data_IF_365376893638
#
_entry.id   IF_365376893638
#
_cell.length_a   1.000
_cell.length_b   1.000
_cell.length_c   1.000
_cell.angle_alpha   90.00
_cell.angle_beta   90.00
_cell.angle_gamma   90.00
#
_symmetry.space_group_name_H-M   'P 1'
#
loop_
_entity.id
_entity.type
_entity.pdbx_description
1 polymer ?
#
# COMPACT_ATOMS: atom_id res chain seq x y z
N UNK A 1 -2.82 0.41 10.49
CA UNK A 1 -1.00 0.64 11.26
C UNK A 1 0.05 0.26 10.55
N UNK A 2 0.72 1.02 10.41
CA UNK A 2 2.53 0.56 9.60
C UNK A 2 2.72 -1.29 9.98
N UNK A 3 2.99 -1.38 11.32
CA UNK A 3 3.19 -2.95 11.40
C UNK A 3 2.07 -4.24 10.81
N UNK A 4 0.99 -3.92 9.99
CA UNK A 4 -0.05 -4.52 9.32
C UNK A 4 0.42 -4.04 7.88
N UNK A 5 0.82 -3.03 7.38
CA UNK A 5 1.34 -3.01 6.16
C UNK A 5 2.33 -4.00 5.99
N UNK A 6 3.60 -4.04 6.92
CA UNK A 6 5.06 -4.59 7.12
C UNK A 6 4.52 -6.50 6.82
N UNK A 7 3.32 -6.75 7.79
CA UNK A 7 3.22 -8.19 7.72
C UNK A 7 2.66 -8.40 6.27
N UNK A 8 1.89 -7.35 5.48
CA UNK A 8 1.31 -7.84 4.16
C UNK A 8 2.52 -7.68 3.12
N UNK A 9 3.70 -6.80 3.33
CA UNK A 9 4.74 -7.21 2.27
C UNK A 9 5.47 -8.44 2.66
N UNK A 10 5.54 -8.91 3.67
CA UNK A 10 6.65 -10.19 4.14
C UNK A 10 5.20 -11.22 3.81
N UNK A 11 4.16 -11.64 3.93
CA UNK A 11 3.92 -12.36 3.06
C UNK A 11 3.73 -12.29 1.64
N UNK A 12 3.05 -10.96 1.00
CA UNK A 12 3.34 -10.81 -0.39
C UNK A 12 5.07 -11.71 -0.61
N UNK A 13 6.32 -11.24 -0.52
CA UNK A 13 7.33 -11.79 -0.81
C UNK A 13 7.69 -13.32 -0.23
N UNK A 14 7.40 -13.52 0.72
CA UNK A 14 6.87 -15.10 1.42
C UNK A 14 5.87 -15.99 0.14
N UNK A 15 4.90 -15.62 -0.75
CA UNK A 15 4.20 -16.18 -1.56
C UNK A 15 5.37 -16.43 -2.81
N UNK A 16 5.57 -15.44 -3.42
CA UNK A 16 6.43 -15.06 -4.67
C UNK A 16 8.03 -15.75 -4.61
N UNK A 17 8.30 -15.60 -3.30
CA UNK A 17 9.35 -16.95 -2.93
C UNK A 17 9.30 -18.20 -3.28
N UNK A 18 8.34 -18.19 -2.39
CA UNK A 18 7.88 -19.90 -2.13
C UNK A 18 7.22 -20.10 -3.68
N UNK A 19 6.62 -19.51 -4.52
CA UNK A 19 6.40 -20.07 -5.98
C UNK A 19 7.71 -20.28 -6.72
N UNK A 20 8.92 -19.46 -6.44
CA UNK A 20 10.34 -19.90 -7.67
C UNK A 20 10.78 -20.72 -6.67
N UNK A 21 10.90 -20.96 -5.52
CA UNK A 21 11.09 -22.05 -4.96
C UNK A 21 10.32 -23.54 -5.41
N UNK A 22 9.10 -23.44 -5.54
CA UNK A 22 8.81 -24.95 -5.73
C UNK A 22 8.93 -25.13 -7.54
N UNK A 23 8.83 -24.03 -8.47
CA UNK A 23 9.54 -23.80 -9.64
C UNK A 23 10.83 -23.73 -10.56
N UNK A 24 11.95 -24.14 -9.15
CA UNK A 24 13.31 -24.10 -9.40
C UNK A 24 13.93 -24.98 -10.39
N UNK A 25 13.28 -25.80 -10.87
CA UNK A 25 13.73 -26.71 -11.63
C UNK A 25 14.00 -26.01 -12.93
N UNK A 26 12.32 -25.23 -13.64
CA UNK A 26 11.96 -24.82 -14.80
C UNK A 26 12.70 -22.98 -14.78
N UNK A 27 13.48 -22.15 -13.74
CA UNK A 27 13.68 -21.08 -13.01
C UNK A 27 15.31 -21.27 -13.54
N UNK A 28 15.91 -22.13 -13.03
CA UNK A 28 17.26 -22.68 -12.63
C UNK A 28 17.75 -23.88 -13.00
N UNK A 29 16.88 -24.71 -13.18
CA UNK A 29 17.40 -26.52 -14.01
C UNK A 29 18.41 -27.11 -12.78
N UNK A 30 18.49 -26.55 -11.50
CA UNK A 30 19.12 -26.71 -9.93
C UNK A 30 18.20 -25.74 -9.11
N UNK A 31 18.15 -26.50 -7.79
CA UNK A 31 17.74 -25.60 -6.52
C UNK A 31 19.00 -24.39 -5.90
N UNK A 32 20.57 -24.43 -6.72
CA UNK A 32 21.09 -23.86 -6.40
C UNK A 32 20.98 -21.56 -6.90
N UNK A 33 20.11 -21.72 -7.96
CA UNK A 33 19.85 -20.33 -8.37
C UNK A 33 18.82 -19.79 -7.24
N UNK A 34 18.59 -20.73 -6.29
CA UNK A 34 17.00 -19.98 -5.66
C UNK A 34 17.63 -18.85 -4.66
N UNK A 35 18.76 -18.97 -3.85
CA UNK A 35 19.26 -18.37 -2.66
C UNK A 35 20.10 -17.50 -3.32
N UNK A 36 20.31 -16.00 -3.10
CA UNK A 36 21.11 -14.80 -3.02
C UNK A 36 21.87 -14.57 -2.28
N UNK A 37 23.35 -14.45 -2.68
CA UNK A 37 24.46 -13.71 -2.08
C UNK A 37 23.91 -12.31 -1.59
N UNK A 38 23.72 -12.12 0.13
CA UNK A 38 23.16 -10.92 0.43
C UNK A 38 23.99 -9.73 0.51
N UNK A 39 25.44 -10.04 -0.15
CA UNK A 39 26.47 -9.46 -0.46
C UNK A 39 26.21 -8.14 -1.71
N UNK A 40 26.15 -6.77 -1.43
CA UNK A 40 26.38 -6.13 -2.77
C UNK A 40 27.49 -6.12 -3.87
N UNK A 41 28.45 -6.87 -3.47
CA UNK A 41 29.62 -7.03 -4.38
C UNK A 41 29.70 -8.94 -4.84
N UNK A 42 28.24 -9.33 -4.36
CA UNK A 42 27.96 -10.78 -5.08
C UNK A 42 27.33 -10.46 -6.17
N UNK A 43 27.23 -10.00 -6.86
CA UNK A 43 26.44 -9.85 -8.27
C UNK A 43 24.78 -10.02 -8.53
N UNK A 44 24.08 -10.31 -9.17
CA UNK A 44 22.92 -9.59 -9.05
C UNK A 44 22.40 -10.96 -8.71
N UNK A 45 21.12 -11.15 -7.88
CA UNK A 45 20.44 -12.64 -7.84
C UNK A 45 19.74 -12.76 -8.75
N UNK A 46 19.83 -14.18 -9.36
CA UNK A 46 19.04 -14.60 -10.49
C UNK A 46 17.94 -14.82 -10.07
N UNK A 47 17.87 -15.69 -8.92
CA UNK A 47 16.19 -15.45 -8.43
C UNK A 47 15.44 -14.68 -7.90
N UNK A 48 16.16 -13.55 -7.58
CA UNK A 48 15.19 -12.21 -7.37
C UNK A 48 14.32 -11.59 -8.42
N UNK A 49 15.34 -11.76 -9.73
CA UNK A 49 14.28 -11.04 -10.67
C UNK A 49 13.03 -12.07 -11.21
N UNK A 50 12.92 -13.49 -10.71
CA UNK A 50 12.09 -14.13 -10.97
C UNK A 50 11.29 -13.83 -9.58
N UNK A 51 11.51 -13.92 -8.59
CA UNK A 51 10.68 -13.64 -7.79
C UNK A 51 9.93 -12.10 -7.72
N UNK A 52 10.44 -10.82 -8.16
CA UNK A 52 9.78 -9.59 -8.69
C UNK A 52 8.95 -9.70 -9.70
N UNK A 53 9.22 -11.31 -10.85
CA UNK A 53 8.17 -11.23 -11.53
C UNK A 53 7.27 -11.89 -11.43
N UNK A 54 7.21 -12.73 -10.06
CA UNK A 54 5.93 -13.59 -10.08
C UNK A 54 5.13 -12.51 -8.80
N UNK A 55 5.64 -11.37 -8.34
CA UNK A 55 4.98 -10.49 -7.55
C UNK A 55 4.11 -9.96 -8.24
N UNK A 56 4.60 -8.94 -9.28
CA UNK A 56 4.57 -8.33 -10.32
C UNK A 56 3.64 -8.93 -11.60
N UNK A 57 3.55 -10.09 -11.63
CA UNK A 57 2.16 -10.81 -12.10
C UNK A 57 1.38 -11.62 -11.50
N UNK A 58 1.67 -11.66 -10.50
CA UNK A 58 0.60 -12.67 -9.43
C UNK A 58 -1.10 -11.72 -9.83
N UNK A 59 -2.11 -13.14 -9.90
CA UNK A 59 -3.41 -12.14 -9.33
C UNK A 59 -3.64 -12.44 -7.83
N UNK A 60 -4.79 -11.06 -7.86
CA UNK A 60 -5.05 -10.24 -6.52
C UNK A 60 -5.22 -11.23 -5.66
N UNK A 61 -4.86 -10.89 -4.74
CA UNK A 61 -5.18 -11.74 -2.97
C UNK A 61 -5.20 -11.23 -1.90
N UNK A 62 -6.01 -11.93 -1.24
CA UNK A 62 -6.37 -10.98 0.41
C UNK A 62 -5.86 -11.31 1.18
N UNK A 63 -4.84 -10.35 1.43
CA UNK A 63 -4.07 -10.09 2.91
C UNK A 63 -4.76 -9.64 3.89
N UNK A 64 -4.05 -9.17 5.25
CA UNK A 64 -4.77 -8.77 6.08
C UNK A 64 -5.09 -7.16 6.10
N UNK A 65 -4.59 -6.48 5.72
CA UNK A 65 -5.29 -5.13 5.40
C UNK A 65 -6.02 -4.76 4.55
N UNK A 66 -5.53 -5.80 3.09
CA UNK A 66 -6.57 -5.30 1.65
C UNK A 66 -6.13 -6.58 0.46
N UNK A 67 -6.68 -6.52 -0.45
CA UNK A 67 -6.57 -7.00 -1.73
C UNK A 67 -4.95 -6.53 -1.74
N UNK A 68 -4.03 -7.15 -2.53
CA UNK A 68 -2.21 -7.05 -2.80
C UNK A 68 -2.59 -7.59 -4.54
N UNK A 69 -2.39 -6.59 -5.38
CA UNK A 69 -2.30 -6.66 -6.70
C UNK A 69 -1.12 -5.84 -7.05
N UNK A 70 0.10 -6.38 -8.02
CA UNK A 70 1.26 -5.19 -8.48
C UNK A 70 0.78 -5.30 -9.48
N UNK A 71 1.02 -3.65 -10.06
CA UNK A 71 1.21 -3.14 -11.60
C UNK A 71 2.02 -4.09 -12.11
N UNK A 72 2.15 -4.62 -13.13
CA UNK A 72 3.26 -5.26 -13.91
C UNK A 72 3.95 -4.34 -14.63
N UNK A 73 3.88 -3.40 -15.05
CA UNK A 73 5.17 -2.20 -15.75
C UNK A 73 5.68 -1.55 -14.77
N UNK A 74 5.32 -1.15 -13.65
CA UNK A 74 5.96 -0.28 -12.57
C UNK A 74 6.53 -0.71 -11.02
N UNK A 75 5.35 -1.98 -10.98
CA UNK A 75 5.95 -2.82 -9.10
C UNK A 75 5.15 -1.99 -8.31
N UNK A 76 4.02 -0.96 -8.84
CA UNK A 76 3.64 0.10 -7.43
C UNK A 76 2.11 -1.59 -7.37
N UNK A 77 1.94 -0.87 -5.90
CA UNK A 77 0.59 -1.86 -5.62
C UNK A 77 -0.55 -1.17 -6.20
N UNK A 78 -1.59 -1.73 -7.00
CA UNK A 78 -2.97 -1.31 -6.91
C UNK A 78 -3.79 -1.94 -6.28
N UNK A 79 -3.60 -0.08 -5.26
CA UNK A 79 -4.87 -0.33 -4.17
C UNK A 79 -6.19 -0.01 -4.51
N UNK A 80 -7.34 -0.78 -4.20
CA UNK A 80 -8.68 -0.15 -4.30
C UNK A 80 -9.35 0.56 -4.02
N UNK A 81 -8.18 1.46 -2.99
CA UNK A 81 -8.51 2.75 -2.79
C UNK A 81 -7.64 3.89 -2.26
N UNK A 82 -7.43 5.21 -2.19
CA UNK A 82 -6.93 5.92 -1.51
C UNK A 82 -7.15 6.43 -0.28
N UNK A 83 -6.61 6.05 1.02
CA UNK A 83 -6.79 6.81 2.43
C UNK A 83 -6.39 8.11 2.84
N UNK A 84 -7.53 8.86 3.20
CA UNK A 84 -7.36 10.45 3.86
C UNK A 84 -6.56 10.43 4.96
N UNK A 85 -5.82 10.91 5.84
CA UNK A 85 -5.54 10.97 7.13
C UNK A 85 -5.64 12.85 7.78
N UNK A 86 -5.85 13.14 8.70
CA UNK A 86 -5.68 14.27 9.12
C UNK A 86 -4.89 14.05 10.29
N UNK A 87 -4.52 14.95 10.72
CA UNK A 87 -3.72 15.72 12.11
C UNK A 87 -5.35 16.15 12.75
N UNK A 88 -5.97 15.25 13.68
CA UNK A 88 -6.54 15.30 14.75
C UNK A 88 -6.29 15.76 16.11
N UNK A 89 -6.75 16.48 16.96
CA UNK A 89 -7.08 16.93 17.93
C UNK A 89 -7.70 17.03 19.04
N UNK A 90 -8.41 16.40 19.68
CA UNK A 90 -9.73 16.79 20.77
C UNK A 90 -9.10 18.09 21.48
N UNK A 91 -10.40 18.66 22.07
CA UNK A 91 -9.93 20.04 22.90
C UNK A 91 -9.98 18.88 24.00
N UNK A 92 -8.54 19.61 24.41
CA UNK A 92 -8.50 18.66 26.36
C UNK A 92 -7.46 17.91 26.08
N UNK A 93 -7.19 17.23 24.80
CA UNK A 93 -6.38 15.60 24.23
C UNK A 93 -4.97 16.73 24.44
N UNK A 94 -4.25 15.92 24.66
CA UNK A 94 -2.62 16.12 25.22
C UNK A 94 -1.96 16.22 23.87
N UNK A 95 -2.19 15.13 23.25
CA UNK A 95 -1.25 14.48 21.75
C UNK A 95 -2.52 14.65 20.52
N UNK A 96 -2.21 15.32 19.20
CA UNK A 96 -2.55 14.83 18.20
C UNK A 96 -2.19 13.64 18.11
N UNK A 97 -3.35 13.22 16.84
CA UNK A 97 -2.93 11.77 16.35
C UNK A 97 -3.73 12.18 14.71
N UNK A 98 -2.93 11.06 14.15
CA UNK A 98 -3.53 10.88 12.05
C UNK A 98 -4.91 9.81 12.81
N UNK A 99 -5.78 10.39 12.02
CA UNK A 99 -7.17 9.76 11.88
C UNK A 99 -7.41 9.84 10.60
N UNK A 100 -7.84 8.34 10.54
CA UNK A 100 -8.41 8.27 8.65
C UNK A 100 -9.93 9.34 8.75
N UNK A 101 -10.02 10.10 8.00
CA UNK A 101 -10.92 11.23 7.66
C UNK A 101 -11.57 10.49 6.63
N UNK A 102 -11.18 9.83 5.42
CA UNK A 102 -12.18 9.36 4.37
C UNK A 102 -11.01 8.69 3.44
N UNK A 103 -11.97 8.02 2.03
CA UNK A 103 -11.21 6.95 1.26
C UNK A 103 -11.48 7.48 -0.18
N UNK A 104 -10.87 7.62 -1.42
CA UNK A 104 -10.78 7.70 -2.85
C UNK A 104 -11.02 6.59 -3.37
N UNK A 105 -12.25 5.95 -4.32
CA UNK A 105 -11.92 4.56 -4.98
C UNK A 105 -11.74 5.03 -6.21
N UNK A 106 -10.75 5.08 -6.68
CA UNK A 106 -10.17 5.18 -8.15
C UNK A 106 -11.28 4.46 -9.39
N UNK A 107 -11.91 3.58 -8.81
CA UNK A 107 -12.60 2.48 -10.22
C UNK A 107 -13.73 2.98 -10.52
N UNK A 108 -14.44 3.55 -9.27
CA UNK A 108 -16.10 4.72 -9.42
C UNK A 108 -15.38 6.03 -9.43
N UNK A 109 -14.55 6.51 -9.13
CA UNK A 109 -14.16 8.22 -9.44
C UNK A 109 -15.21 8.58 -7.85
N UNK A 110 -14.82 8.10 -6.89
CA UNK A 110 -16.03 8.37 -5.82
C UNK A 110 -15.58 8.60 -4.28
N UNK A 111 -15.47 9.23 -3.99
CA UNK A 111 -14.86 9.58 -2.33
C UNK A 111 -16.02 9.09 -1.00
N UNK A 112 -15.69 8.34 0.18
CA UNK A 112 -16.20 8.20 1.01
C UNK A 112 -15.84 8.96 2.15
N UNK A 113 -16.67 9.74 3.23
CA UNK A 113 -15.91 10.48 4.12
C UNK A 113 -16.29 9.51 5.54
N UNK A 114 -15.18 9.09 6.25
CA UNK A 114 -15.59 8.28 7.13
C UNK A 114 -14.99 8.66 8.89
N UNK A 115 -14.76 9.77 8.71
CA UNK A 115 -15.02 11.06 10.00
C UNK A 115 -16.15 11.72 10.10
N UNK A 116 -17.07 11.40 11.23
CA UNK A 116 -18.23 12.48 11.96
C UNK A 116 -18.06 13.57 12.91
N UNK A 117 -18.10 14.58 12.64
CA UNK A 117 -18.12 15.89 13.34
C UNK A 117 -19.44 16.50 13.51
N UNK A 118 -20.40 16.35 15.07
CA UNK A 118 -21.24 17.17 15.11
C UNK A 118 -22.74 16.44 14.14
N UNK A 119 -22.62 15.20 13.77
CA UNK A 119 -23.24 14.62 12.86
C UNK A 119 -23.32 14.93 11.47
N UNK A 120 -22.56 15.75 11.09
CA UNK A 120 -21.83 15.49 9.18
C UNK A 120 -20.76 14.66 9.26
N UNK A 121 -20.93 13.74 8.54
CA UNK A 121 -19.70 13.12 7.60
C UNK A 121 -18.61 13.96 6.96
N UNK A 122 -17.72 14.41 6.98
CA UNK A 122 -16.41 14.88 6.55
C UNK A 122 -15.40 14.35 6.07
N UNK A 123 -14.76 14.33 4.69
CA UNK A 123 -13.21 13.80 4.47
C UNK A 123 -12.22 14.55 4.90
N UNK A 124 -12.63 15.58 5.86
CA UNK A 124 -11.46 16.35 6.43
C UNK A 124 -12.01 17.21 7.72
N UNK A 125 -11.78 16.97 8.97
CA UNK A 125 -12.91 17.56 10.06
C UNK A 125 -12.04 19.08 9.61
N UNK A 126 -12.89 19.49 9.23
CA UNK A 126 -12.77 21.39 9.09
C UNK A 126 -12.98 21.70 10.32
N UNK A 127 -12.49 21.85 11.45
CA UNK A 127 -11.84 22.88 12.11
C UNK A 127 -10.63 23.52 11.99
N UNK A 128 -10.58 24.28 10.51
CA UNK A 128 -9.56 24.99 10.14
C UNK A 128 -9.64 26.24 10.82
N UNK A 129 -8.32 26.15 11.40
CA UNK A 129 -7.68 27.73 11.95
C UNK A 129 -7.69 28.05 10.86
N UNK A 130 -8.85 28.98 10.46
CA UNK A 130 -8.92 29.34 8.81
C UNK A 130 -7.29 29.65 7.95
N UNK A 131 -7.91 29.25 7.13
CA UNK A 131 -6.97 30.44 5.56
C UNK A 131 -7.53 31.40 6.06
N UNK A 132 -6.76 32.36 6.02
CA UNK A 132 -7.47 33.46 6.21
C UNK A 132 -7.85 34.27 4.85
N UNK A 133 -9.66 34.07 4.29
CA UNK A 133 -9.81 34.17 2.69
C UNK A 133 -9.36 33.22 1.84
N UNK A 134 -8.36 32.13 1.80
CA UNK A 134 -8.08 31.55 0.66
C UNK A 134 -8.95 30.18 0.66
N UNK A 135 -9.59 29.49 -0.27
CA UNK A 135 -10.21 28.58 -0.85
C UNK A 135 -9.13 27.33 -1.35
N UNK A 136 -9.87 26.58 -0.60
CA UNK A 136 -8.74 25.04 -1.31
C UNK A 136 -9.53 24.29 -2.56
N UNK A 137 -8.43 24.56 -3.55
CA UNK A 137 -9.57 23.97 -4.63
C UNK A 137 -8.75 22.94 -4.53
N UNK A 138 -9.17 21.66 -4.70
CA UNK A 138 -8.95 20.08 -4.80
C UNK A 138 -9.07 19.73 -6.10
N UNK A 139 -8.25 19.53 -7.03
CA UNK A 139 -8.22 18.81 -8.34
C UNK A 139 -7.71 17.63 -8.53
N UNK A 140 -8.48 16.80 -8.66
CA UNK A 140 -8.01 14.86 -9.26
C UNK A 140 -7.97 15.17 -10.51
N UNK A 141 -6.80 14.85 -11.07
CA UNK A 141 -7.33 14.11 -12.33
C UNK A 141 -7.74 12.91 -12.40
N UNK A 142 -8.56 12.77 -13.92
CA UNK A 142 -9.46 12.37 -13.97
C UNK A 142 -9.10 10.82 -15.23
#
# INVERSE_FOLDING_TARGET
SVQLRSLDALLAFGRGFKFVLNNSSDYFGNSSGVVGNASCSGGSWIGGQEVANVLRNSSSYTSVLSKIKFNSSNGHLQSDYLEYYALHRCAGCGASSFLETGRYYPQNRSSRALFNSQQNWLIFPNTFIGFGNLSLNVCAIV
#
